data_IF_362519855506
#
_entry.id   IF_362519855506
#
_cell.length_a   1.000
_cell.length_b   1.000
_cell.length_c   1.000
_cell.angle_alpha   90.00
_cell.angle_beta   90.00
_cell.angle_gamma   90.00
#
_symmetry.space_group_name_H-M   'P 1'
#
loop_
_entity.id
_entity.type
_entity.pdbx_description
1 polymer ?
#
# COMPACT_ATOMS: atom_id res chain seq x y z
N UNK A 1 -10.78 -25.35 15.38
CA UNK A 1 -9.04 -25.75 14.50
C UNK A 1 -8.17 -24.98 14.93
N UNK A 2 -7.49 -25.29 15.64
CA UNK A 2 -6.32 -24.41 16.40
C UNK A 2 -4.64 -24.95 15.59
N UNK A 3 -5.17 -23.98 14.16
CA UNK A 3 -3.84 -23.63 13.40
C UNK A 3 -2.63 -22.85 14.54
N UNK A 4 -1.69 -23.07 15.21
CA UNK A 4 -1.13 -22.44 15.70
C UNK A 4 -0.56 -20.77 14.69
N UNK A 5 -0.44 -20.21 14.63
CA UNK A 5 0.07 -18.74 13.97
C UNK A 5 1.58 -19.05 14.67
N UNK A 6 2.60 -19.36 13.37
CA UNK A 6 3.80 -19.03 13.55
C UNK A 6 4.10 -17.79 14.39
N UNK A 7 5.00 -17.74 15.44
CA UNK A 7 5.97 -16.69 15.63
C UNK A 7 5.95 -15.61 15.00
N UNK A 8 5.56 -13.94 15.82
CA UNK A 8 5.87 -13.15 14.42
C UNK A 8 7.04 -12.82 14.67
N UNK A 9 7.76 -12.94 13.07
CA UNK A 9 9.15 -12.16 12.89
C UNK A 9 9.43 -11.02 13.61
N UNK A 10 10.10 -10.88 14.49
CA UNK A 10 10.30 -9.47 15.17
C UNK A 10 11.14 -8.65 13.91
N UNK A 11 9.89 -7.52 13.33
CA UNK A 11 10.03 -6.70 12.74
C UNK A 11 10.89 -5.48 13.18
N UNK A 12 12.47 -5.35 13.00
CA UNK A 12 13.38 -4.54 13.49
C UNK A 12 13.57 -3.51 11.85
N UNK A 13 14.02 -2.76 12.41
CA UNK A 13 14.56 -1.40 11.44
C UNK A 13 15.76 -2.08 10.31
N UNK A 14 16.53 -2.54 11.14
CA UNK A 14 17.56 -3.35 9.88
C UNK A 14 16.70 -3.97 8.99
N UNK A 15 15.69 -4.53 9.23
CA UNK A 15 15.09 -5.39 8.20
C UNK A 15 13.77 -4.40 7.45
N UNK A 16 13.24 -3.79 7.77
CA UNK A 16 12.11 -3.70 7.44
C UNK A 16 12.83 -2.12 6.24
N UNK A 17 13.93 -1.91 6.55
CA UNK A 17 14.46 -0.64 5.75
C UNK A 17 15.41 -1.27 4.77
N UNK A 18 16.31 -2.58 5.39
CA UNK A 18 17.55 -3.09 4.89
C UNK A 18 18.69 -2.16 5.39
N UNK A 19 18.42 -1.33 6.50
CA UNK A 19 19.58 -1.01 7.59
C UNK A 19 20.48 -1.72 8.01
N UNK A 20 21.46 -2.40 7.23
CA UNK A 20 22.64 -3.45 7.84
C UNK A 20 23.46 -2.74 8.63
N UNK A 21 24.04 -3.01 9.53
CA UNK A 21 25.15 -2.34 10.83
C UNK A 21 26.06 -1.57 10.03
N UNK A 22 26.50 -1.58 9.12
CA UNK A 22 27.28 -1.09 8.03
C UNK A 22 26.75 0.42 7.89
N UNK A 23 25.67 0.92 7.87
CA UNK A 23 24.86 2.24 7.62
C UNK A 23 24.69 3.03 8.51
N UNK A 24 24.85 2.29 9.91
CA UNK A 24 24.95 2.95 11.54
C UNK A 24 26.02 2.90 11.73
N UNK A 25 27.22 3.17 12.29
CA UNK A 25 27.84 2.71 12.55
C UNK A 25 28.48 3.50 13.88
N UNK A 26 28.48 4.76 13.45
CA UNK A 26 28.60 5.59 15.65
C UNK A 26 27.70 5.17 16.70
N UNK A 27 28.16 5.08 17.62
CA UNK A 27 27.57 4.96 19.11
C UNK A 27 25.96 5.62 18.87
N UNK A 28 26.37 7.14 18.52
CA UNK A 28 24.91 8.00 18.71
C UNK A 28 23.61 7.11 17.10
N UNK A 29 24.31 6.97 16.20
CA UNK A 29 23.04 6.37 15.40
C UNK A 29 22.75 4.97 15.89
N UNK A 30 23.64 3.78 16.53
CA UNK A 30 23.31 2.82 16.82
C UNK A 30 22.21 3.18 18.39
N UNK A 31 22.30 4.06 18.94
CA UNK A 31 21.35 4.17 19.91
C UNK A 31 19.71 4.65 19.13
N UNK A 32 20.14 5.77 18.08
CA UNK A 32 18.71 5.99 17.14
C UNK A 32 18.10 5.03 16.57
N UNK A 33 18.63 3.29 16.31
CA UNK A 33 18.07 2.66 15.84
C UNK A 33 17.45 1.68 16.72
N UNK A 34 18.01 1.39 17.72
CA UNK A 34 17.63 1.21 18.97
C UNK A 34 16.34 2.15 19.66
N UNK A 35 16.38 3.21 19.76
CA UNK A 35 15.17 3.72 19.92
C UNK A 35 13.89 3.38 19.08
N UNK A 36 14.01 3.60 18.02
CA UNK A 36 13.38 3.10 16.51
C UNK A 36 12.86 1.81 16.83
N UNK A 37 13.60 0.67 17.23
CA UNK A 37 13.25 -0.64 17.25
C UNK A 37 12.16 -0.77 18.44
N UNK A 38 12.81 -0.17 19.84
CA UNK A 38 11.62 -0.69 20.76
C UNK A 38 10.31 0.36 20.90
N UNK A 39 10.64 1.54 20.50
CA UNK A 39 9.43 2.36 20.25
C UNK A 39 8.57 1.29 18.85
N UNK A 40 8.76 0.47 18.14
CA UNK A 40 8.19 -0.44 17.00
C UNK A 40 7.24 -1.73 17.92
N UNK A 41 8.57 -2.08 18.68
CA UNK A 41 7.82 -3.13 19.97
C UNK A 41 6.72 -2.62 20.81
N UNK A 42 6.81 -1.55 21.37
CA UNK A 42 5.91 -0.47 21.82
C UNK A 42 4.65 -0.47 21.03
N UNK A 43 4.70 0.01 19.75
CA UNK A 43 3.71 -0.06 19.35
C UNK A 43 2.98 -1.33 18.71
N UNK A 44 3.64 -2.44 18.11
CA UNK A 44 3.03 -3.83 18.37
C UNK A 44 2.22 -4.01 19.12
N UNK A 45 2.85 -3.79 20.44
CA UNK A 45 2.14 -4.81 21.54
C UNK A 45 1.15 -3.58 21.78
N UNK A 46 0.67 -2.07 21.79
CA UNK A 46 -0.01 -1.76 21.44
C UNK A 46 -1.52 -2.19 20.54
N UNK A 47 -0.80 -2.47 19.35
CA UNK A 47 -2.08 -2.73 18.23
C UNK A 47 -2.97 -3.89 18.66
N UNK A 48 -1.96 -5.24 19.19
CA UNK A 48 -2.93 -6.67 19.84
C UNK A 48 -4.11 -6.00 20.64
N UNK A 49 -3.49 -5.45 21.77
CA UNK A 49 -4.37 -4.50 22.95
C UNK A 49 -5.66 -3.66 22.64
N UNK A 50 -5.16 -3.05 21.15
CA UNK A 50 -6.20 -1.53 20.94
C UNK A 50 -7.38 -2.74 19.94
N UNK A 51 -6.86 -3.79 19.14
CA UNK A 51 -7.95 -4.34 18.37
C UNK A 51 -8.36 -5.65 18.96
N UNK A 52 -8.16 -5.68 20.17
CA UNK A 52 -9.11 -6.73 21.31
C UNK A 52 -10.72 -5.87 21.34
N UNK A 53 -11.33 -7.16 21.38
CA UNK A 53 -12.86 -6.90 21.38
C UNK A 53 -13.34 -7.84 22.30
N UNK A 54 -14.25 -7.62 23.21
CA UNK A 54 -14.78 -8.70 24.42
C UNK A 54 -15.79 -9.50 23.04
N UNK A 55 -16.24 -9.22 22.19
CA UNK A 55 -17.15 -10.30 21.37
C UNK A 55 -16.12 -10.98 20.51
N UNK A 56 -16.55 -12.32 20.43
CA UNK A 56 -16.07 -13.90 20.21
C UNK A 56 -15.53 -13.15 18.27
N UNK A 57 -16.17 -12.65 17.39
CA UNK A 57 -16.34 -12.21 16.55
C UNK A 57 -15.98 -11.65 16.02
N UNK A 58 -16.22 -10.32 16.71
CA UNK A 58 -15.25 -8.82 16.39
C UNK A 58 -13.75 -9.17 16.87
N UNK A 59 -13.57 -9.48 17.74
CA UNK A 59 -12.16 -9.84 18.00
C UNK A 59 -11.75 -10.66 17.16
N UNK A 60 -12.06 -11.72 16.79
CA UNK A 60 -11.78 -12.77 15.57
C UNK A 60 -11.26 -12.09 14.20
N UNK A 61 -12.74 -11.27 13.52
CA UNK A 61 -12.28 -10.86 12.44
C UNK A 61 -11.35 -9.39 12.19
N UNK A 62 -11.14 -8.65 13.56
CA UNK A 62 -10.50 -7.44 13.29
C UNK A 62 -8.83 -7.89 13.94
N UNK A 63 -8.90 -8.51 14.46
CA UNK A 63 -7.11 -9.34 14.06
C UNK A 63 -6.57 -10.03 13.27
N UNK A 64 -7.38 -10.34 12.26
CA UNK A 64 -6.89 -11.61 11.19
C UNK A 64 -6.46 -10.98 10.42
N UNK A 65 -6.32 -9.87 9.85
CA UNK A 65 -5.38 -8.94 8.85
C UNK A 65 -3.68 -8.60 9.60
N UNK A 66 -4.45 -8.26 10.69
CA UNK A 66 -3.21 -7.88 11.73
C UNK A 66 -1.95 -8.65 11.60
N UNK A 67 -2.57 -10.53 12.43
CA UNK A 67 -1.87 -11.47 12.40
C UNK A 67 -1.32 -12.09 11.16
N UNK A 68 -1.88 -11.83 10.33
CA UNK A 68 -1.11 -11.81 8.95
C UNK A 68 0.03 -11.43 8.46
N UNK A 69 0.31 -10.44 9.13
CA UNK A 69 1.55 -9.72 9.13
C UNK A 69 1.86 -8.49 8.56
N UNK A 70 3.11 -7.58 8.26
CA UNK A 70 2.79 -6.22 7.71
C UNK A 70 4.11 -5.70 8.02
N UNK A 71 4.31 -4.97 6.78
CA UNK A 71 5.50 -4.46 6.97
C UNK A 71 5.86 -3.43 7.86
N UNK A 72 4.88 -2.32 8.94
CA UNK A 72 4.89 -1.44 9.59
C UNK A 72 5.31 -0.47 9.10
N UNK A 73 5.55 -0.25 7.75
CA UNK A 73 5.88 1.06 7.15
C UNK A 73 5.94 2.81 7.84
N UNK A 74 3.96 2.58 8.04
CA UNK A 74 3.74 4.02 8.50
C UNK A 74 4.31 3.91 9.86
N UNK A 75 3.85 3.25 11.03
CA UNK A 75 4.63 3.26 12.41
C UNK A 75 6.00 3.28 12.49
N UNK A 76 7.10 2.78 11.26
CA UNK A 76 8.21 2.99 11.28
C UNK A 76 8.57 4.57 10.71
N UNK A 77 7.88 5.20 10.14
CA UNK A 77 8.27 6.25 9.72
C UNK A 77 7.69 7.01 10.57
N UNK A 78 6.51 6.96 11.43
CA UNK A 78 6.28 7.84 12.62
C UNK A 78 7.52 8.03 13.34
N UNK A 79 8.25 6.78 13.96
CA UNK A 79 9.03 6.43 14.97
C UNK A 79 10.25 7.43 14.33
N UNK A 80 10.67 7.21 13.11
CA UNK A 80 11.97 7.89 12.60
C UNK A 80 11.54 9.11 13.26
N UNK A 81 10.96 9.76 12.81
CA UNK A 81 10.13 11.62 12.56
C UNK A 81 10.46 11.59 13.79
N UNK A 82 10.11 11.21 14.94
CA UNK A 82 10.00 11.70 16.09
C UNK A 82 11.13 11.99 17.04
N UNK A 83 12.27 11.15 16.60
CA UNK A 83 13.75 11.20 16.42
C UNK A 83 13.92 12.85 16.50
N UNK A 84 13.50 13.62 15.79
CA UNK A 84 13.19 15.01 15.73
C UNK A 84 13.49 15.85 17.33
N UNK A 85 12.25 14.99 17.54
CA UNK A 85 12.08 15.42 19.85
C UNK A 85 12.19 14.42 20.41
N UNK A 86 11.48 14.08 21.28
CA UNK A 86 11.36 13.16 22.41
C UNK A 86 11.50 11.70 22.01
N UNK A 87 11.74 11.77 20.66
CA UNK A 87 10.77 10.11 20.33
C UNK A 87 9.83 9.17 20.65
N UNK A 88 9.90 8.01 21.07
CA UNK A 88 8.74 7.18 20.98
C UNK A 88 7.77 7.62 22.55
N UNK A 89 7.51 8.71 22.53
CA UNK A 89 6.65 9.39 23.43
C UNK A 89 5.10 8.50 23.36
N UNK A 90 4.28 8.04 24.55
CA UNK A 90 3.04 7.57 24.82
C UNK A 90 2.03 8.36 23.28
N UNK A 91 2.34 9.63 23.12
CA UNK A 91 1.54 10.11 21.87
C UNK A 91 2.39 9.52 20.13
N UNK A 92 2.98 9.29 20.43
CA UNK A 92 3.73 8.91 19.44
C UNK A 92 3.28 7.47 19.02
N UNK A 93 3.78 6.72 20.13
CA UNK A 93 2.95 5.40 20.07
C UNK A 93 1.88 5.31 19.62
N UNK A 94 0.58 6.56 20.22
CA UNK A 94 -0.67 5.89 20.17
C UNK A 94 -1.09 6.60 18.75
N UNK A 95 -0.61 7.91 18.13
CA UNK A 95 -1.06 8.08 16.63
C UNK A 95 -0.36 6.93 15.91
N UNK A 96 0.97 6.20 15.80
CA UNK A 96 1.31 4.87 15.41
C UNK A 96 0.50 4.17 14.49
N UNK A 97 -0.28 3.56 16.30
CA UNK A 97 -0.92 2.97 16.14
C UNK A 97 -2.75 2.77 15.64
N UNK A 98 -3.10 4.34 15.55
CA UNK A 98 -4.30 4.85 15.28
C UNK A 98 -4.05 4.91 13.40
N UNK A 99 -3.13 5.32 12.89
CA UNK A 99 -2.76 5.72 11.68
C UNK A 99 -2.40 3.79 10.91
N UNK A 100 -1.75 3.31 11.55
CA UNK A 100 -1.68 1.62 11.45
C UNK A 100 -2.96 0.52 11.53
N UNK A 101 -4.18 1.07 12.48
CA UNK A 101 -5.12 0.65 12.58
C UNK A 101 -6.02 1.24 11.48
N UNK A 102 -6.27 2.71 10.92
CA UNK A 102 -6.51 2.92 9.48
C UNK A 102 -6.63 2.47 8.91
N UNK A 103 -4.80 2.05 8.05
CA UNK A 103 -4.94 1.20 7.10
C UNK A 103 -4.90 -0.22 6.92
N UNK A 104 -5.20 -0.79 7.94
CA UNK A 104 -5.63 -2.43 8.45
C UNK A 104 -7.14 -1.88 8.52
N UNK A 105 -7.98 -0.80 8.28
CA UNK A 105 -9.69 -0.95 8.33
C UNK A 105 -9.62 -0.30 6.97
N UNK A 106 -8.83 0.07 6.03
CA UNK A 106 -9.19 0.29 5.23
C UNK A 106 -8.58 -0.68 4.12
N UNK A 107 -7.62 -1.77 4.48
CA UNK A 107 -7.87 -3.00 3.55
C UNK A 107 -9.18 -4.31 3.57
N UNK A 108 -9.70 -4.37 4.78
CA UNK A 108 -10.74 -4.50 4.81
C UNK A 108 -11.61 -3.92 3.59
N UNK A 109 -11.98 -2.94 3.94
CA UNK A 109 -13.02 -2.62 2.66
C UNK A 109 -12.49 -2.66 1.06
N UNK A 110 -11.37 -2.43 0.88
CA UNK A 110 -10.34 -2.59 -0.35
C UNK A 110 -10.62 -3.63 -0.48
N UNK A 111 -10.68 -4.77 0.24
CA UNK A 111 -10.81 -6.15 -0.23
C UNK A 111 -12.06 -6.47 -0.88
N UNK A 112 -13.18 -5.89 0.31
CA UNK A 112 -14.85 -5.87 -0.51
C UNK A 112 -14.48 -5.40 -1.94
N UNK A 113 -14.24 -3.82 -2.13
CA UNK A 113 -14.34 -3.15 -3.42
C UNK A 113 -13.61 -3.83 -4.49
N UNK A 114 -12.53 -4.23 -4.31
CA UNK A 114 -11.79 -5.14 -5.51
C UNK A 114 -12.49 -6.70 -5.66
N UNK A 115 -12.87 -7.42 -4.69
CA UNK A 115 -13.02 -8.34 -4.74
C UNK A 115 -11.93 -9.44 -4.46
N UNK A 116 -11.20 -8.87 -3.95
CA UNK A 116 -9.92 -9.44 -3.66
C UNK A 116 -10.31 -10.91 -2.90
N UNK A 117 -9.57 -12.22 -3.80
CA UNK A 117 -9.52 -13.40 -3.14
C UNK A 117 -8.88 -13.82 -1.94
N UNK A 118 -7.45 -13.16 -2.09
CA UNK A 118 -6.23 -13.05 -0.83
C UNK A 118 -5.83 -11.68 -0.47
N UNK A 119 -5.46 -11.71 0.71
CA UNK A 119 -4.34 -10.41 1.70
C UNK A 119 -3.69 -11.55 2.33
N UNK A 120 -1.99 -10.40 1.96
CA UNK A 120 -1.10 -10.75 3.07
C UNK A 120 -0.99 -12.40 2.82
N UNK A 121 -1.02 -12.56 1.57
CA UNK A 121 -0.90 -14.27 1.86
C UNK A 121 -1.66 -15.41 2.20
N UNK A 122 -2.80 -14.96 3.23
CA UNK A 122 -3.83 -15.27 3.24
C UNK A 122 -5.69 -14.93 2.62
N UNK A 123 -6.54 -16.07 2.69
CA UNK A 123 -7.94 -15.94 2.01
C UNK A 123 -7.98 -14.55 2.73
N UNK A 124 -9.00 -13.07 1.77
CA UNK A 124 -9.35 -11.92 2.12
C UNK A 124 -10.39 -12.21 3.40
N UNK A 125 -10.80 -11.29 4.07
CA UNK A 125 -11.75 -11.34 5.42
C UNK A 125 -13.39 -11.54 4.44
N UNK A 126 -13.54 -10.74 3.18
CA UNK A 126 -14.67 -11.18 2.46
C UNK A 126 -14.94 -12.35 2.27
N UNK A 127 -13.58 -13.34 1.69
CA UNK A 127 -13.67 -14.71 1.25
C UNK A 127 -14.10 -15.62 2.67
N UNK A 128 -13.74 -15.57 3.41
CA UNK A 128 -13.70 -16.19 5.16
C UNK A 128 -15.04 -15.80 5.39
N UNK A 129 -15.65 -14.60 5.39
CA UNK A 129 -16.66 -14.35 6.55
C UNK A 129 -18.05 -13.92 5.91
N UNK A 130 -17.47 -13.29 4.38
CA UNK A 130 -18.10 -12.52 3.28
C UNK A 130 -18.50 -11.26 3.71
N UNK A 131 -19.08 -10.17 2.92
CA UNK A 131 -18.54 -9.18 2.52
C UNK A 131 -19.02 -7.71 4.03
N UNK A 132 -20.41 -8.11 4.09
CA UNK A 132 -21.34 -7.90 5.38
C UNK A 132 -20.07 -7.81 6.17
N UNK A 133 -19.62 -8.76 6.79
CA UNK A 133 -18.49 -9.18 8.07
C UNK A 133 -17.51 -8.22 7.92
N UNK A 134 -16.66 -8.64 6.75
CA UNK A 134 -15.56 -7.98 6.55
C UNK A 134 -15.62 -6.40 6.51
N UNK A 135 -16.54 -5.38 5.62
CA UNK A 135 -17.47 -4.33 5.94
C UNK A 135 -17.37 -3.62 7.53
N UNK A 136 -17.85 -4.73 8.42
CA UNK A 136 -18.02 -4.09 10.15
C UNK A 136 -16.81 -4.29 10.54
N UNK A 137 -16.22 -5.29 10.46
CA UNK A 137 -14.73 -4.98 11.03
C UNK A 137 -13.85 -4.25 10.77
N UNK A 138 -13.74 -3.59 8.91
CA UNK A 138 -13.14 -1.64 9.10
C UNK A 138 -13.74 -1.24 9.74
N UNK A 139 -15.45 -0.66 9.81
CA UNK A 139 -15.78 0.04 11.16
C UNK A 139 -15.65 0.11 12.24
N UNK A 140 -15.21 -1.07 12.86
CA UNK A 140 -14.76 -1.52 14.02
C UNK A 140 -13.31 -0.95 13.76
N UNK A 141 -12.65 -1.18 13.55
CA UNK A 141 -11.38 -0.84 13.32
C UNK A 141 -11.13 0.88 13.27
N UNK A 142 -11.76 1.49 12.37
CA UNK A 142 -12.31 2.68 12.21
C UNK A 142 -12.50 3.55 13.51
N UNK A 143 -13.09 3.16 13.99
CA UNK A 143 -14.31 3.56 15.38
C UNK A 143 -12.83 3.40 16.20
N UNK A 144 -11.79 1.94 16.08
CA UNK A 144 -10.88 1.63 17.55
C UNK A 144 -9.97 3.15 17.36
N UNK A 145 -9.77 3.07 15.94
CA UNK A 145 -8.77 4.47 15.18
C UNK A 145 -8.83 5.72 16.03
N UNK A 146 -10.59 6.08 15.59
CA UNK A 146 -10.85 7.26 16.16
C UNK A 146 -11.07 7.47 17.91
N UNK A 147 -11.01 6.54 18.61
CA UNK A 147 -10.96 6.37 20.30
C UNK A 147 -9.30 6.80 20.74
N UNK A 148 -8.38 6.32 19.92
CA UNK A 148 -7.29 6.42 19.88
C UNK A 148 -7.26 7.42 20.12
N UNK A 149 -7.09 8.23 18.46
CA UNK A 149 -7.27 9.94 18.18
C UNK A 149 -7.80 10.63 19.35
N UNK A 150 -8.82 10.65 19.82
CA UNK A 150 -9.83 11.18 20.47
C UNK A 150 -9.01 11.85 21.98
N UNK A 151 -8.38 10.96 22.36
CA UNK A 151 -6.62 11.19 23.65
C UNK A 151 -5.86 11.86 23.42
N UNK A 152 -5.66 11.95 22.10
CA UNK A 152 -4.33 12.90 21.81
C UNK A 152 -4.64 14.21 21.55
N UNK A 153 -5.92 14.59 21.60
CA UNK A 153 -6.43 15.81 21.36
C UNK A 153 -7.26 16.50 19.61
N UNK A 154 -7.26 17.78 19.72
CA UNK A 154 -8.02 18.23 18.81
C UNK A 154 -7.01 18.73 17.28
N UNK A 155 -6.31 18.56 17.40
CA UNK A 155 -5.20 18.43 16.16
C UNK A 155 -4.95 17.06 15.53
N UNK A 156 -5.19 15.99 16.17
CA UNK A 156 -5.05 14.46 16.25
C UNK A 156 -6.44 14.35 15.42
N UNK A 157 -7.82 14.74 15.78
CA UNK A 157 -8.83 14.68 15.56
C UNK A 157 -9.08 15.00 14.12
N UNK A 158 -8.74 16.28 13.67
CA UNK A 158 -8.67 17.49 12.55
C UNK A 158 -7.89 16.07 11.12
N UNK A 159 -6.70 16.13 11.71
CA UNK A 159 -5.46 15.38 11.03
C UNK A 159 -5.91 13.71 10.41
N UNK A 160 -6.49 12.83 11.33
CA UNK A 160 -7.54 11.99 11.12
C UNK A 160 -8.49 12.13 10.15
N UNK A 161 -9.17 13.03 10.52
CA UNK A 161 -10.62 13.28 9.71
C UNK A 161 -10.09 13.63 8.48
N UNK A 162 -9.30 15.02 8.08
CA UNK A 162 -8.94 15.19 6.62
C UNK A 162 -8.68 13.80 6.05
N UNK A 163 -7.59 13.09 6.92
CA UNK A 163 -6.79 11.76 6.33
C UNK A 163 -8.11 10.86 5.63
N UNK A 164 -8.67 10.37 6.31
CA UNK A 164 -9.83 9.80 5.78
C UNK A 164 -11.15 10.15 5.12
N UNK A 165 -11.10 11.52 4.38
CA UNK A 165 -12.17 11.91 3.64
C UNK A 165 -11.38 12.09 2.52
N UNK A 166 -9.87 12.22 2.49
CA UNK A 166 -9.08 11.91 1.76
C UNK A 166 -8.60 10.58 1.13
N UNK A 167 -8.75 9.32 1.70
CA UNK A 167 -8.57 8.09 1.54
C UNK A 167 -10.16 7.92 0.85
N UNK A 168 -11.43 8.45 1.46
CA UNK A 168 -12.36 7.60 0.57
C UNK A 168 -12.45 8.70 -0.53
N UNK A 169 -12.32 9.79 -0.81
CA UNK A 169 -12.44 10.35 -2.14
C UNK A 169 -11.20 10.05 -2.99
N UNK A 170 -10.17 9.10 -2.40
CA UNK A 170 -9.14 8.91 -3.81
C UNK A 170 -9.72 7.49 -3.88
N UNK A 171 -10.31 6.62 -2.97
CA UNK A 171 -10.69 5.17 -3.33
C UNK A 171 -12.33 5.25 -4.61
N UNK A 172 -13.05 6.67 -3.88
CA UNK A 172 -14.10 7.15 -4.97
C UNK A 172 -13.83 7.76 -6.21
N UNK A 173 -12.79 8.26 -6.41
CA UNK A 173 -12.30 8.67 -7.82
C UNK A 173 -11.81 7.03 -8.52
N UNK A 174 -10.38 6.72 -7.81
CA UNK A 174 -9.94 5.64 -8.47
C UNK A 174 -11.51 4.06 -9.28
N UNK A 175 -12.67 4.39 -8.19
CA UNK A 175 -13.71 3.71 -8.78
C UNK A 175 -14.43 4.54 -9.85
N UNK A 176 -14.75 5.49 -10.18
CA UNK A 176 -15.38 6.27 -11.11
C UNK A 176 -14.81 7.07 -12.16
N UNK A 177 -13.20 6.37 -12.09
CA UNK A 177 -12.63 7.37 -13.60
C UNK A 177 -11.89 8.82 -13.32
N UNK A 178 -11.63 9.13 -14.53
CA UNK A 178 -11.41 10.72 -14.91
C UNK A 178 -12.55 11.25 -15.86
N UNK A 179 -13.09 12.03 -15.60
CA UNK A 179 -14.17 12.77 -16.50
C UNK A 179 -13.88 13.10 -17.84
N UNK A 180 -14.61 13.40 -18.39
CA UNK A 180 -14.71 13.86 -19.97
C UNK A 180 -13.74 15.06 -19.81
N UNK A 181 -12.54 14.98 -20.63
CA UNK A 181 -11.81 16.23 -20.55
C UNK A 181 -10.33 16.61 -19.39
N UNK A 182 -11.05 15.47 -18.81
CA UNK A 182 -9.63 15.72 -17.55
C UNK A 182 -8.36 14.34 -18.48
N UNK A 183 -6.87 14.96 -17.84
CA UNK A 183 -5.88 14.05 -17.95
C UNK A 183 -6.10 13.00 -17.01
N UNK A 184 -6.35 11.68 -17.94
CA UNK A 184 -5.90 10.70 -17.00
C UNK A 184 -4.47 10.46 -16.19
N UNK A 185 -3.47 11.11 -16.34
CA UNK A 185 -2.38 10.84 -16.23
C UNK A 185 -2.17 11.74 -14.57
N UNK A 186 -2.31 12.70 -14.56
CA UNK A 186 -2.83 13.53 -13.29
C UNK A 186 -3.99 13.40 -12.46
N UNK A 187 -5.19 12.94 -12.90
CA UNK A 187 -6.18 12.02 -12.30
C UNK A 187 -5.49 10.66 -11.48
N UNK A 188 -4.91 10.26 -12.11
CA UNK A 188 -4.07 8.60 -11.87
C UNK A 188 -3.50 9.23 -10.33
N UNK A 189 -2.21 10.04 -10.93
CA UNK A 189 -1.42 10.56 -9.62
C UNK A 189 -2.18 11.36 -8.67
N UNK A 190 -3.43 11.96 -8.53
CA UNK A 190 -3.75 12.53 -7.51
C UNK A 190 -4.74 11.55 -6.84
N UNK A 191 -5.15 10.49 -7.64
CA UNK A 191 -5.57 9.04 -7.34
C UNK A 191 -4.62 8.27 -5.84
N UNK A 192 -2.99 8.49 -6.48
CA UNK A 192 -2.44 8.03 -5.73
C UNK A 192 -2.29 8.71 -4.69
N UNK A 193 -2.01 10.18 -4.52
CA UNK A 193 -1.82 11.12 -3.36
C UNK A 193 -2.88 10.77 -2.42
N UNK A 194 -3.92 10.71 -2.54
CA UNK A 194 -4.74 10.45 -1.56
C UNK A 194 -5.51 9.48 -0.91
N UNK A 195 -5.07 8.00 -1.74
CA UNK A 195 -5.20 6.80 -1.51
C UNK A 195 -3.99 6.31 -0.47
N UNK A 196 -2.69 6.56 -1.41
CA UNK A 196 -1.42 6.34 -0.28
C UNK A 196 -0.82 7.28 0.33
N UNK A 197 -0.48 8.22 -0.46
CA UNK A 197 0.20 9.41 -0.22
C UNK A 197 -0.14 10.00 1.40
N UNK A 198 -1.89 9.88 1.39
CA UNK A 198 -2.53 10.92 2.32
C UNK A 198 -1.99 10.61 4.02
N UNK A 199 -2.00 8.46 3.97
CA UNK A 199 -1.84 8.03 4.86
C UNK A 199 -0.40 8.01 5.67
N UNK A 200 0.31 8.27 4.48
CA UNK A 200 2.41 8.31 4.63
C UNK A 200 2.28 9.43 5.15
N UNK A 201 1.81 10.49 4.89
CA UNK A 201 2.08 11.92 5.20
C UNK A 201 1.74 12.02 6.91
N UNK A 202 0.38 11.67 6.89
CA UNK A 202 -0.27 11.80 8.42
C UNK A 202 0.54 11.17 9.10
N UNK A 203 1.11 9.68 9.12
CA UNK A 203 2.35 8.88 9.60
C UNK A 203 3.70 10.02 10.02
N UNK A 204 3.77 10.11 8.88
CA UNK A 204 5.24 11.70 8.92
C UNK A 204 4.90 12.39 9.76
N UNK A 205 3.25 13.48 9.70
CA UNK A 205 2.68 15.03 10.70
C UNK A 205 2.81 13.84 12.03
N UNK A 206 2.50 12.86 12.04
CA UNK A 206 2.33 12.74 13.79
C UNK A 206 3.31 12.58 14.39
N UNK A 207 4.90 11.95 13.69
CA UNK A 207 6.07 11.85 13.93
C UNK A 207 6.28 13.30 14.52
N UNK A 208 6.08 14.43 13.82
CA UNK A 208 6.17 15.63 14.36
C UNK A 208 5.63 16.52 15.81
N UNK A 209 4.46 16.38 15.19
CA UNK A 209 2.93 16.76 16.21
C UNK A 209 3.27 16.29 17.79
N UNK A 210 3.45 14.82 17.66
CA UNK A 210 3.71 14.66 18.98
C UNK A 210 5.07 14.23 19.68
N UNK A 211 6.16 14.33 19.60
CA UNK A 211 7.20 14.38 19.48
C UNK A 211 7.99 15.72 20.53
N UNK A 212 6.86 16.44 20.31
CA UNK A 212 7.85 18.17 20.45
C UNK A 212 9.00 18.60 19.70
N UNK A 213 9.34 18.13 18.19
CA UNK A 213 9.79 18.27 17.46
C UNK A 213 9.32 19.99 17.14
N UNK A 214 10.29 20.49 16.33
CA UNK A 214 9.80 21.92 16.06
C UNK A 214 8.87 22.05 14.67
N UNK A 215 7.74 22.64 14.69
CA UNK A 215 6.89 22.67 13.90
C UNK A 215 6.46 22.94 12.99
N UNK A 216 8.17 23.55 12.44
CA UNK A 216 8.80 24.56 10.77
C UNK A 216 8.53 22.67 10.64
N UNK A 217 9.48 21.47 10.59
CA UNK A 217 9.49 20.01 10.19
C UNK A 217 7.94 19.50 9.38
N UNK A 218 6.72 20.38 10.04
CA UNK A 218 5.52 19.61 9.75
C UNK A 218 5.30 19.78 7.95
N UNK A 219 5.25 20.95 7.33
CA UNK A 219 5.37 20.96 5.96
C UNK A 219 6.19 19.98 5.01
N UNK A 220 7.67 20.04 5.25
CA UNK A 220 8.87 19.06 5.30
C UNK A 220 8.33 17.77 4.79
N UNK A 221 7.99 17.77 6.37
CA UNK A 221 7.72 15.59 6.70
C UNK A 221 6.37 15.68 6.00
N UNK A 222 5.24 16.47 6.08
CA UNK A 222 4.13 16.17 5.18
C UNK A 222 4.63 16.13 3.68
N UNK A 223 4.91 16.26 2.96
CA UNK A 223 5.34 16.70 1.37
C UNK A 223 6.06 15.48 1.17
N UNK A 224 7.31 15.31 2.02
CA UNK A 224 7.56 13.69 1.62
C UNK A 224 7.06 13.12 2.07
N UNK A 225 6.22 12.82 2.90
CA UNK A 225 5.44 11.35 3.10
C UNK A 225 4.09 11.21 2.12
N UNK A 226 3.69 12.02 1.42
CA UNK A 226 3.24 12.28 -0.01
C UNK A 226 3.64 11.80 -1.25
N UNK A 227 4.54 12.52 -1.05
CA UNK A 227 5.81 12.43 -2.52
C UNK A 227 6.02 10.76 -2.39
N UNK A 228 6.70 10.38 -1.35
CA UNK A 228 7.39 8.88 -1.35
C UNK A 228 6.09 7.94 -1.41
N UNK A 229 4.62 8.18 -0.65
CA UNK A 229 3.46 7.60 -1.13
C UNK A 229 3.13 7.23 -2.38
N UNK A 230 3.14 8.22 -3.60
CA UNK A 230 3.18 8.41 -4.65
C UNK A 230 4.11 7.29 -5.54
N UNK A 231 5.31 7.60 -4.95
CA UNK A 231 6.40 6.82 -5.60
C UNK A 231 6.45 5.31 -5.41
N UNK A 232 5.96 5.33 -4.35
CA UNK A 232 5.47 3.76 -3.59
C UNK A 232 4.81 3.21 -4.77
N UNK A 233 4.14 3.41 -4.68
CA UNK A 233 2.77 2.85 -5.94
C UNK A 233 2.83 3.13 -7.00
N UNK A 234 3.92 3.91 -7.66
CA UNK A 234 4.59 3.71 -8.70
C UNK A 234 5.57 2.68 -9.14
N UNK A 235 6.13 2.25 -8.05
CA UNK A 235 6.85 0.92 -7.71
C UNK A 235 6.46 -0.02 -8.08
N UNK A 236 5.28 -0.19 -7.19
CA UNK A 236 4.08 -1.11 -7.29
C UNK A 236 3.93 -1.42 -8.36
N UNK A 237 3.29 -0.75 -9.05
CA UNK A 237 2.66 -0.49 -10.73
C UNK A 237 3.80 -1.74 -11.54
N UNK A 238 5.14 -1.02 -11.64
CA UNK A 238 6.25 -2.22 -12.32
C UNK A 238 6.20 -3.34 -11.72
N UNK A 239 6.34 -3.44 -10.07
CA UNK A 239 6.88 -5.06 -9.53
C UNK A 239 5.79 -5.76 -10.00
N UNK A 240 4.11 -5.24 -10.11
CA UNK A 240 2.92 -6.16 -10.60
C UNK A 240 3.72 -7.06 -11.66
N UNK A 241 3.88 -6.17 -12.79
CA UNK A 241 4.50 -6.72 -14.26
C UNK A 241 6.00 -7.38 -14.38
N UNK A 242 6.61 -7.36 -12.72
CA UNK A 242 7.47 -9.01 -12.93
C UNK A 242 7.27 -9.88 -12.87
N UNK A 243 8.50 -11.05 -13.75
CA UNK A 243 8.18 -12.20 -13.03
C UNK A 243 8.90 -13.04 -11.56
N UNK A 244 8.92 -12.35 -10.47
CA UNK A 244 9.47 -12.76 -9.79
C UNK A 244 8.42 -13.08 -8.20
N UNK A 245 7.44 -14.45 -8.69
CA UNK A 245 6.90 -14.95 -7.41
C UNK A 245 6.97 -14.83 -6.31
N UNK A 246 8.27 -14.57 -5.98
CA UNK A 246 9.22 -15.50 -4.61
C UNK A 246 8.82 -14.09 -3.83
N UNK A 247 8.64 -12.81 -4.51
CA UNK A 247 9.23 -11.42 -3.37
C UNK A 247 7.49 -11.53 -3.82
N UNK A 248 6.69 -11.63 -4.45
CA UNK A 248 5.41 -10.91 -4.76
C UNK A 248 4.04 -11.49 -4.22
N UNK A 249 4.53 -13.25 -3.82
CA UNK A 249 3.30 -13.94 -3.37
C UNK A 249 2.19 -14.07 -4.86
N UNK A 250 1.80 -13.45 -6.19
CA UNK A 250 1.17 -13.64 -6.77
C UNK A 250 1.42 -13.55 -8.16
N UNK A 251 0.57 -13.80 -9.05
CA UNK A 251 1.01 -13.97 -10.22
C UNK A 251 1.60 -12.74 -10.85
N UNK A 252 2.32 -12.34 -12.53
CA UNK A 252 2.83 -11.16 -12.91
C UNK A 252 1.55 -11.03 -13.38
N UNK A 253 1.18 -9.23 -13.72
CA UNK A 253 0.06 -8.49 -14.05
C UNK A 253 -1.44 -8.68 -13.43
N UNK A 254 -1.20 -8.63 -12.28
CA UNK A 254 -2.71 -8.98 -11.42
C UNK A 254 -3.62 -7.88 -11.28
N UNK A 255 -3.32 -6.64 -11.61
CA UNK A 255 -3.71 -5.00 -12.11
C UNK A 255 -3.97 -4.86 -13.13
N UNK A 256 -3.68 -5.80 -14.28
CA UNK A 256 -3.67 -5.48 -15.65
C UNK A 256 -5.05 -6.81 -15.96
N UNK A 257 -5.25 -8.14 -15.16
CA UNK A 257 -5.42 -8.64 -15.10
C UNK A 257 -7.31 -8.67 -14.44
N UNK A 258 -6.94 -7.60 -13.46
CA UNK A 258 -8.56 -7.27 -13.01
C UNK A 258 -8.57 -6.15 -13.84
N UNK A 259 -8.27 -5.36 -15.05
CA UNK A 259 -8.23 -4.67 -15.61
C UNK A 259 -8.21 -2.96 -14.94
N UNK A 260 -7.43 -2.83 -13.68
CA UNK A 260 -6.48 -1.39 -12.86
C UNK A 260 -6.14 -1.35 -14.24
N UNK A 261 -6.36 -0.16 -14.49
CA UNK A 261 -5.75 1.08 -15.41
C UNK A 261 -4.18 1.98 -14.89
N UNK A 262 -3.23 1.20 -14.68
CA UNK A 262 -1.98 1.87 -13.90
C UNK A 262 -1.00 2.45 -14.95
N UNK A 263 -0.78 3.41 -14.07
CA UNK A 263 0.30 4.02 -15.21
C UNK A 263 1.55 3.73 -16.47
N UNK A 264 2.06 2.65 -16.50
CA UNK A 264 2.29 1.94 -17.92
C UNK A 264 1.26 2.02 -18.78
N UNK A 265 -0.29 1.40 -18.42
CA UNK A 265 -0.95 1.57 -19.59
C UNK A 265 -1.38 2.99 -19.60
N UNK A 266 -1.41 3.76 -19.14
CA UNK A 266 -1.99 5.15 -19.43
C UNK A 266 -1.05 5.89 -20.33
N UNK A 267 0.40 5.52 -20.23
CA UNK A 267 1.18 6.05 -20.71
C UNK A 267 1.09 5.18 -22.49
N UNK A 268 0.93 4.03 -22.53
CA UNK A 268 0.59 3.24 -23.56
C UNK A 268 -0.75 3.74 -24.84
N UNK A 269 -2.09 4.14 -23.48
CA UNK A 269 -2.74 4.64 -23.96
C UNK A 269 -2.30 6.19 -24.85
N UNK A 270 -1.69 6.89 -24.21
CA UNK A 270 -1.07 7.50 -24.46
C UNK A 270 -0.39 8.13 -26.18
N UNK A 271 0.71 6.79 -25.64
CA UNK A 271 1.75 6.55 -27.31
C UNK A 271 0.88 5.91 -28.73
N UNK A 272 0.03 5.63 -28.04
CA UNK A 272 -1.27 4.70 -29.46
C UNK A 272 -1.99 5.38 -29.90
N UNK A 273 -1.98 7.07 -29.64
CA UNK A 273 -2.23 8.19 -30.37
C UNK A 273 -1.71 8.42 -31.48
N UNK A 274 -0.50 7.97 -31.86
CA UNK A 274 0.65 8.29 -33.07
C UNK A 274 1.08 7.28 -32.99
N UNK A 275 1.08 6.39 -32.34
CA UNK A 275 2.48 4.82 -32.67
C UNK A 275 1.28 3.71 -33.05
N UNK A 276 1.59 3.05 -33.96
CA UNK A 276 0.69 1.91 -34.66
C UNK A 276 1.24 0.89 -33.61
N UNK A 277 2.42 0.52 -33.07
CA UNK A 277 2.39 -0.53 -32.74
C UNK A 277 2.38 -0.69 -31.19
N UNK A 278 2.12 0.53 -30.51
CA UNK A 278 1.79 0.60 -29.21
C UNK A 278 -0.28 0.70 -29.41
N UNK A 279 -0.50 1.25 -30.16
CA UNK A 279 -2.03 0.67 -30.18
C UNK A 279 -2.38 -0.59 -30.63
N UNK A 280 -1.77 -1.39 -31.57
CA UNK A 280 -1.97 -2.64 -31.51
C UNK A 280 -1.62 -3.60 -30.42
N UNK A 281 -0.78 -3.26 -29.29
CA UNK A 281 -0.69 -3.83 -27.95
C UNK A 281 -1.88 -3.59 -27.53
N UNK A 282 -2.11 -2.22 -27.22
CA UNK A 282 -3.26 -1.80 -26.53
C UNK A 282 -4.67 -2.30 -26.51
N UNK A 283 -5.05 -2.80 -28.01
CA UNK A 283 -5.84 -3.39 -28.36
C UNK A 283 -6.22 -4.96 -28.25
N UNK A 284 -4.45 -5.34 -28.02
CA UNK A 284 -4.69 -6.66 -27.54
C UNK A 284 -4.75 -6.82 -26.35
N UNK A 285 -4.38 -5.71 -25.39
CA UNK A 285 -4.57 -5.67 -23.68
C UNK A 285 -5.91 -6.06 -23.63
N UNK A 286 -6.82 -4.89 -24.13
CA UNK A 286 -8.75 -4.79 -24.16
C UNK A 286 -8.86 -6.08 -23.80
N UNK A 287 -8.62 -7.00 -25.06
CA UNK A 287 -9.19 -8.13 -26.06
C UNK A 287 -9.01 -8.94 -25.06
N UNK A 288 -8.00 -9.59 -24.57
CA UNK A 288 -7.73 -10.69 -23.76
C UNK A 288 -7.99 -10.25 -22.31
N UNK A 289 -7.87 -8.92 -21.58
CA UNK A 289 -8.83 -8.48 -20.10
C UNK A 289 -10.41 -9.05 -20.14
N UNK A 290 -10.79 -8.24 -21.29
CA UNK A 290 -12.42 -8.77 -21.22
C UNK A 290 -12.45 -10.47 -21.70
N UNK A 291 -11.53 -11.32 -22.35
CA UNK A 291 -11.91 -12.45 -22.44
C UNK A 291 -11.76 -13.42 -20.97
N UNK A 292 -10.85 -12.68 -20.24
CA UNK A 292 -10.20 -13.24 -18.97
C UNK A 292 -11.64 -13.13 -17.93
N UNK A 293 -11.74 -11.73 -18.10
CA UNK A 293 -12.99 -11.57 -17.29
C UNK A 293 -14.23 -12.53 -17.47
N UNK A 294 -14.65 -12.51 -18.69
CA UNK A 294 -15.79 -13.48 -19.45
C UNK A 294 -15.40 -14.58 -19.20
N UNK A 295 -14.27 -14.97 -19.14
CA UNK A 295 -14.54 -16.47 -18.63
C UNK A 295 -14.37 -17.01 -17.18
N UNK A 296 -13.81 -15.48 -16.54
CA UNK A 296 -13.88 -15.89 -15.08
C UNK A 296 -15.47 -15.84 -14.92
N UNK A 297 -16.53 -15.04 -14.90
CA UNK A 297 -17.73 -15.23 -14.65
C UNK A 297 -18.83 -16.62 -15.45
N UNK A 298 -17.57 -17.19 -16.65
CA UNK A 298 -18.44 -18.23 -17.06
C UNK A 298 -17.90 -19.65 -15.88
N UNK A 299 -17.25 -18.99 -14.95
CA UNK A 299 -16.81 -20.21 -13.79
C UNK A 299 -17.21 -20.34 -12.75
N UNK A 300 -18.59 -18.95 -12.56
CA UNK A 300 -19.20 -18.48 -11.10
C UNK A 300 -20.51 -19.13 -11.66
N UNK A 301 -20.86 -19.02 -12.64
CA UNK A 301 -22.24 -19.79 -12.90
C UNK A 301 -22.30 -21.01 -12.25
N UNK A 302 -23.00 -22.04 -12.28
CA UNK A 302 -23.32 -23.68 -11.89
C UNK A 302 -23.41 -24.37 -13.20
N UNK A 303 -22.54 -25.05 -13.27
CA UNK A 303 -23.15 -25.75 -14.77
C UNK A 303 -24.23 -26.02 -15.73
N UNK A 304 -24.74 -26.01 -16.25
CA UNK A 304 -26.50 -26.38 -16.91
C UNK A 304 -25.80 -27.36 -17.75
N UNK A 305 -26.67 -28.32 -17.90
CA UNK A 305 -26.80 -29.30 -18.71
C UNK A 305 -26.35 -28.91 -20.33
N UNK A 306 -26.28 -27.98 -20.90
CA UNK A 306 -26.07 -27.54 -22.29
C UNK A 306 -24.19 -26.83 -22.25
N UNK A 307 -23.42 -26.91 -21.00
CA UNK A 307 -22.32 -26.44 -20.71
C UNK A 307 -21.42 -27.74 -21.32
N UNK A 308 -20.54 -26.71 -22.55
CA UNK A 308 -19.05 -27.34 -22.82
C UNK A 308 -18.69 -28.23 -21.96
N UNK A 309 -17.74 -29.42 -22.28
CA UNK A 309 -17.30 -30.50 -21.65
C UNK A 309 -16.26 -29.55 -20.78
N UNK A 310 -16.03 -30.00 -19.22
CA UNK A 310 -14.88 -29.61 -18.37
C UNK A 310 -13.64 -29.73 -19.18
N UNK A 311 -13.16 -30.56 -19.83
CA UNK A 311 -11.75 -30.34 -20.41
C UNK A 311 -11.81 -29.28 -21.32
N UNK A 312 -12.50 -28.93 -22.30
CA UNK A 312 -12.62 -27.79 -23.18
C UNK A 312 -12.32 -26.68 -22.61
N UNK A 313 -13.01 -26.05 -21.62
CA UNK A 313 -13.03 -25.28 -20.46
C UNK A 313 -11.12 -25.16 -20.16
N UNK A 314 -10.95 -25.76 -19.83
CA UNK A 314 -9.99 -26.30 -18.86
C UNK A 314 -8.63 -25.93 -19.95
N UNK A 315 -8.72 -26.03 -21.15
CA UNK A 315 -8.10 -25.96 -22.39
C UNK A 315 -8.05 -24.39 -23.02
N UNK A 316 -8.85 -23.70 -22.98
CA UNK A 316 -9.68 -22.60 -23.27
C UNK A 316 -9.00 -21.71 -21.85
N UNK A 317 -9.10 -21.59 -20.79
CA UNK A 317 -8.11 -20.89 -19.69
C UNK A 317 -6.80 -21.29 -19.72
N UNK A 318 -6.33 -22.11 -20.36
CA UNK A 318 -4.98 -22.61 -20.05
C UNK A 318 -4.00 -21.48 -21.15
N UNK A 319 -5.01 -21.73 -22.66
CA UNK A 319 -4.53 -20.96 -23.61
C UNK A 319 -4.52 -19.59 -23.03
N UNK A 320 -5.71 -18.15 -22.39
CA UNK A 320 -5.48 -17.52 -22.01
C UNK A 320 -4.77 -17.24 -20.71
N UNK A 321 -4.41 -17.94 -20.30
CA UNK A 321 -3.28 -17.61 -19.06
C UNK A 321 -2.25 -17.10 -19.86
N UNK A 322 -1.55 -18.27 -21.12
CA UNK A 322 -0.37 -18.57 -21.59
C UNK A 322 -0.32 -17.23 -22.46
N UNK A 323 -1.49 -16.37 -23.22
CA UNK A 323 -1.28 -15.22 -23.92
C UNK A 323 -1.30 -14.03 -23.06
N UNK A 324 -2.43 -13.89 -22.12
CA UNK A 324 -1.99 -12.90 -20.73
C UNK A 324 -0.72 -13.02 -20.36
N UNK A 325 0.50 -13.97 -20.31
CA UNK A 325 1.79 -14.00 -19.83
C UNK A 325 2.62 -13.18 -20.63
N UNK A 326 2.25 -13.49 -21.94
CA UNK A 326 3.16 -13.12 -22.66
C UNK A 326 2.74 -11.23 -23.18
N UNK A 327 1.55 -11.14 -23.02
CA UNK A 327 1.34 -9.66 -22.93
C UNK A 327 1.77 -9.16 -22.21
N UNK A 328 1.83 -9.54 -20.56
CA UNK A 328 2.29 -9.27 -19.47
C UNK A 328 3.84 -8.80 -19.71
N UNK A 329 4.48 -9.84 -20.63
CA UNK A 329 6.29 -9.62 -20.51
C UNK A 329 6.50 -8.85 -22.11
N UNK A 330 5.01 -8.01 -22.48
CA UNK A 330 5.59 -7.50 -23.92
C UNK A 330 5.56 -5.52 -22.59
N UNK A 331 4.08 -5.59 -22.16
CA UNK A 331 4.07 -4.46 -21.46
C UNK A 331 5.46 -3.98 -20.72
N UNK A 332 5.93 -5.29 -20.10
CA UNK A 332 6.66 -5.01 -18.93
C UNK A 332 8.22 -4.70 -19.68
N UNK A 333 8.70 -5.09 -20.92
CA UNK A 333 9.51 -4.54 -21.61
C UNK A 333 9.26 -3.58 -22.85
N UNK A 334 8.05 -3.09 -22.73
CA UNK A 334 8.61 -1.44 -23.07
C UNK A 334 8.85 -0.40 -22.67
N UNK A 335 8.75 0.52 -23.28
CA UNK A 335 9.55 1.70 -22.39
C UNK A 335 8.40 2.57 -21.87
N UNK A 336 7.16 2.56 -21.97
CA UNK A 336 6.14 3.00 -20.65
C UNK A 336 6.54 2.34 -19.50
N UNK A 337 6.83 1.37 -19.14
CA UNK A 337 7.45 0.53 -17.92
C UNK A 337 8.56 0.97 -17.44
N UNK A 338 9.85 1.63 -18.44
CA UNK A 338 10.88 2.64 -18.29
C UNK A 338 10.26 3.55 -17.22
N UNK A 339 9.84 4.28 -18.65
CA UNK A 339 9.15 6.00 -17.98
C UNK A 339 8.38 5.49 -16.67
N UNK A 340 7.77 4.81 -16.45
CA UNK A 340 7.07 4.67 -15.18
C UNK A 340 8.27 4.34 -13.94
N UNK A 341 8.90 4.15 -14.32
CA UNK A 341 10.41 3.55 -13.51
C UNK A 341 10.88 5.18 -12.75
N UNK A 342 11.35 5.81 -14.03
CA UNK A 342 11.87 7.52 -13.62
C UNK A 342 10.98 8.15 -13.33
N UNK A 343 9.07 8.03 -13.39
CA UNK A 343 8.34 9.11 -13.34
C UNK A 343 8.23 8.41 -11.38
N UNK A 344 8.81 7.39 -10.98
CA UNK A 344 8.61 7.31 -9.44
C UNK A 344 10.21 7.38 -8.89
N UNK A 345 11.35 7.28 -9.69
CA UNK A 345 12.37 8.40 -9.12
C UNK A 345 12.80 9.63 -9.25
N UNK A 346 11.34 10.34 -10.16
CA UNK A 346 11.27 11.71 -9.88
C UNK A 346 10.22 12.05 -8.59
N UNK A 347 9.80 11.36 -8.17
CA UNK A 347 8.69 11.54 -7.09
C UNK A 347 9.98 11.35 -5.81
N UNK A 348 10.28 10.23 -5.73
CA UNK A 348 11.23 9.89 -4.98
C UNK A 348 12.26 11.02 -4.44
N UNK A 349 12.70 11.62 -5.72
CA UNK A 349 13.84 12.47 -5.39
C UNK A 349 13.58 14.24 -5.06
N UNK A 350 12.13 14.55 -5.91
CA UNK A 350 11.02 15.45 -4.73
C UNK A 350 10.98 15.45 -3.23
N UNK A 351 10.45 14.58 -2.78
CA UNK A 351 10.63 13.70 -1.63
C UNK A 351 11.83 14.33 -0.84
N UNK A 352 12.73 13.82 -1.41
CA UNK A 352 14.16 13.84 -0.52
C UNK A 352 14.27 15.82 -0.37
N UNK A 353 13.95 16.44 -1.41
CA UNK A 353 14.04 17.60 -1.97
C UNK A 353 13.11 18.32 -0.54
N UNK A 354 11.91 18.02 -0.54
CA UNK A 354 11.07 18.27 0.53
C UNK A 354 12.01 18.73 1.74
N UNK A 355 12.94 17.48 2.46
CA UNK A 355 13.44 17.27 4.02
C UNK A 355 14.62 18.50 3.81
N UNK A 356 15.36 19.01 3.14
CA UNK A 356 16.47 19.88 2.91
C UNK A 356 16.08 20.99 4.21
N UNK A 357 14.97 21.41 4.60
CA UNK A 357 15.04 22.26 5.91
C UNK A 357 15.15 21.55 7.56
N UNK A 358 15.58 19.74 7.05
CA UNK A 358 15.61 19.02 8.25
C UNK A 358 16.88 19.08 8.72
N UNK A 359 17.72 19.36 9.57
CA UNK A 359 18.70 19.12 10.35
C UNK A 359 19.70 17.94 9.95
N UNK A 360 21.01 17.76 9.30
CA UNK A 360 21.75 16.71 9.00
C UNK A 360 22.06 15.73 10.62
N UNK A 361 21.41 14.49 10.18
CA UNK A 361 21.93 13.54 10.90
C UNK A 361 21.33 12.51 10.86
N UNK A 362 21.26 11.19 11.95
CA UNK A 362 20.45 10.38 11.72
C UNK A 362 19.11 10.27 11.17
N UNK A 363 17.95 10.62 11.36
CA UNK A 363 16.87 10.92 10.95
C UNK A 363 16.96 11.39 9.52
N UNK A 364 17.62 11.82 9.12
CA UNK A 364 17.51 12.75 7.72
C UNK A 364 18.15 11.26 6.89
N UNK A 365 19.21 10.93 7.51
CA UNK A 365 20.00 9.50 6.63
C UNK A 365 19.00 8.40 6.28
N UNK A 366 18.16 8.40 7.39
CA UNK A 366 17.21 7.13 7.25
C UNK A 366 16.00 7.37 6.51
N UNK A 367 15.51 8.67 6.18
CA UNK A 367 14.22 8.84 5.30
C UNK A 367 14.79 9.15 4.24
N UNK A 368 16.71 9.99 3.82
CA UNK A 368 17.10 9.08 2.63
C UNK A 368 17.07 7.81 2.20
N UNK A 369 17.50 6.77 2.81
CA UNK A 369 17.63 5.18 2.69
C UNK A 369 16.31 4.68 2.76
N UNK A 370 14.92 5.36 3.06
CA UNK A 370 13.86 4.65 3.19
C UNK A 370 13.35 5.31 1.58
N UNK A 371 13.73 6.44 1.41
CA UNK A 371 13.20 6.72 -0.31
C UNK A 371 13.89 6.05 -1.11
N UNK A 372 15.30 6.17 -0.77
CA UNK A 372 16.14 4.77 -1.39
C UNK A 372 15.52 3.56 -1.34
N UNK A 373 14.73 2.65 -0.84
CA UNK A 373 14.56 1.40 -0.47
C UNK A 373 12.88 1.47 -1.26
N UNK A 374 12.51 2.22 -1.29
CA UNK A 374 11.44 2.10 -2.02
C UNK A 374 11.42 2.20 -3.58
N UNK A 375 12.26 3.03 -4.24
CA UNK A 375 12.50 2.77 -5.85
C UNK A 375 13.61 1.77 -5.85
N UNK A 376 14.38 0.97 -5.12
CA UNK A 376 15.26 0.14 -5.41
C UNK A 376 14.55 -1.11 -5.77
N UNK A 377 13.50 -1.39 -4.79
CA UNK A 377 12.44 -3.05 -5.13
C UNK A 377 12.06 -3.46 -6.43
N UNK A 378 12.35 -2.26 -7.60
CA UNK A 378 11.98 -2.69 -8.93
C UNK A 378 13.31 -3.24 -9.83
N UNK A 379 14.51 -3.38 -8.63
CA UNK A 379 15.60 -3.05 -9.76
C UNK A 379 16.33 -4.70 -9.56
#
# INVERSE_FOLDING_TARGET
VNAGAPPAQRNSLGRSLGLGEKLFATPTERRFVAAVDDGLELVEAGLLREIAFADDIADATTRYLLAAGGKRVRPTLTLLIAQLGDGATPGIVASAQATEITHLASLYHDDVMDEAQMRRGVPSAQTVWGNNVAILAGDLLFARASTIVSGLGQEAILLQAETFERLCLGQLHETVGPREGDDPIAHYLDVLADKTGSLISTAARAGVMFSGAPREYLAPVAEFGEKIGIAFQLIDDVIDLSDQPAETGKKAGTDLRAGVVTLPVLYLRQLARTDLEASSLLNEIDRIVDATRAAAQRSDCEPTADDAPAADLAHETSHLDADFADLVRRVREHDVTERTRVEAHRWAREALDALSPLPDGPVKKALTRFADRVVERSA
#
